data_IF_047465571457
#
_entry.id   IF_047465571457
#
_cell.length_a   1.000
_cell.length_b   1.000
_cell.length_c   1.000
_cell.angle_alpha   90.00
_cell.angle_beta   90.00
_cell.angle_gamma   90.00
#
_symmetry.space_group_name_H-M   'P 1'
#
loop_
_entity.id
_entity.type
_entity.pdbx_description
1 polymer ?
#
# COMPACT_ATOMS: atom_id res chain seq x y z
N UNK A 1 12.88 -28.29 -37.27
CA UNK A 1 13.46 -26.93 -37.85
C UNK A 1 12.92 -25.79 -37.05
N UNK A 2 13.33 -25.23 -36.54
CA UNK A 2 12.62 -23.87 -35.76
C UNK A 2 13.24 -22.81 -36.75
N UNK A 3 12.17 -21.97 -37.25
CA UNK A 3 12.55 -20.72 -38.57
C UNK A 3 13.10 -19.39 -36.83
N UNK A 4 13.59 -18.73 -37.58
CA UNK A 4 14.27 -17.53 -37.00
C UNK A 4 13.13 -16.46 -36.82
N UNK A 5 13.58 -16.17 -35.56
CA UNK A 5 12.67 -15.42 -34.88
C UNK A 5 11.84 -14.02 -35.44
N UNK A 6 12.84 -13.24 -35.62
CA UNK A 6 12.36 -12.16 -37.00
C UNK A 6 11.29 -12.31 -37.52
N UNK A 7 11.06 -14.08 -38.15
CA UNK A 7 9.95 -14.00 -39.41
C UNK A 7 9.04 -15.03 -38.81
N UNK A 8 9.09 -15.10 -37.44
CA UNK A 8 7.98 -16.43 -36.67
C UNK A 8 7.12 -15.62 -36.36
N UNK A 9 6.75 -14.99 -36.44
CA UNK A 9 5.48 -13.97 -35.90
C UNK A 9 4.75 -12.94 -37.83
N UNK A 10 5.29 -13.34 -39.02
CA UNK A 10 5.00 -12.50 -39.65
C UNK A 10 3.43 -13.00 -40.68
N UNK A 11 3.48 -14.09 -39.79
CA UNK A 11 2.47 -14.58 -40.79
C UNK A 11 0.78 -13.91 -39.70
N UNK A 12 -0.17 -13.85 -40.65
CA UNK A 12 -1.41 -13.83 -40.05
C UNK A 12 -1.63 -14.71 -38.64
N UNK A 13 -2.04 -16.24 -39.53
CA UNK A 13 -2.40 -17.02 -38.56
C UNK A 13 -1.34 -16.98 -36.85
N UNK A 14 -0.25 -16.49 -37.34
CA UNK A 14 0.81 -16.83 -36.41
C UNK A 14 0.67 -16.17 -35.50
N UNK A 15 0.11 -14.34 -35.57
CA UNK A 15 0.11 -13.75 -35.10
C UNK A 15 -1.08 -14.09 -34.15
N UNK A 16 -2.30 -14.46 -34.87
CA UNK A 16 -3.65 -14.85 -34.16
C UNK A 16 -3.74 -15.96 -32.89
N UNK A 17 -2.37 -16.59 -33.32
CA UNK A 17 -2.21 -17.27 -32.40
C UNK A 17 -1.22 -16.84 -31.07
N UNK A 18 -0.35 -16.05 -31.36
CA UNK A 18 0.45 -15.13 -30.51
C UNK A 18 -0.91 -14.29 -29.48
N UNK A 19 -1.77 -13.82 -30.12
CA UNK A 19 -2.89 -13.00 -29.24
C UNK A 19 -3.52 -13.65 -28.65
N UNK A 20 -4.34 -14.71 -29.40
CA UNK A 20 -4.72 -16.00 -27.84
C UNK A 20 -4.38 -16.35 -26.81
N UNK A 21 -2.76 -16.89 -27.54
CA UNK A 21 -2.09 -17.31 -26.11
C UNK A 21 -2.33 -16.02 -24.93
N UNK A 22 -1.49 -15.03 -25.34
CA UNK A 22 -1.70 -13.82 -24.53
C UNK A 22 -2.85 -13.81 -23.93
N UNK A 23 -4.44 -13.60 -24.74
CA UNK A 23 -5.65 -13.45 -23.81
C UNK A 23 -5.48 -14.77 -22.86
N UNK A 24 -5.58 -15.89 -23.19
CA UNK A 24 -4.84 -16.71 -21.91
C UNK A 24 -4.38 -16.87 -20.83
N UNK A 25 -2.95 -16.17 -21.41
CA UNK A 25 -1.93 -15.99 -19.99
C UNK A 25 -2.56 -14.86 -19.37
N UNK A 26 -3.31 -13.78 -19.83
CA UNK A 26 -3.78 -12.66 -18.85
C UNK A 26 -5.15 -12.96 -17.98
N UNK A 27 -5.44 -14.35 -18.99
CA UNK A 27 -7.18 -14.96 -17.86
C UNK A 27 -6.56 -15.84 -17.11
N UNK A 28 -5.15 -16.30 -17.10
CA UNK A 28 -4.87 -16.82 -16.19
C UNK A 28 -3.74 -16.43 -15.06
N UNK A 29 -3.52 -15.13 -15.34
CA UNK A 29 -3.02 -14.25 -14.34
C UNK A 29 -4.26 -13.59 -13.59
N UNK A 30 -5.30 -13.16 -14.14
CA UNK A 30 -6.64 -12.51 -13.55
C UNK A 30 -6.96 -14.23 -12.53
N UNK A 31 -7.05 -14.96 -12.81
CA UNK A 31 -7.54 -15.80 -11.90
C UNK A 31 -6.56 -16.21 -11.08
N UNK A 32 -4.82 -15.94 -11.02
CA UNK A 32 -4.03 -15.75 -9.64
C UNK A 32 -4.21 -14.81 -9.12
N UNK A 33 -4.68 -13.65 -9.55
CA UNK A 33 -4.91 -12.66 -8.94
C UNK A 33 -5.95 -12.60 -7.73
N UNK A 34 -7.14 -13.25 -8.51
CA UNK A 34 -8.48 -13.49 -7.74
C UNK A 34 -8.32 -14.44 -6.34
N UNK A 35 -6.98 -15.34 -6.76
CA UNK A 35 -6.55 -16.35 -5.53
C UNK A 35 -5.47 -16.15 -4.98
N UNK A 36 -4.85 -15.55 -4.81
CA UNK A 36 -3.55 -14.26 -4.18
C UNK A 36 -4.12 -13.23 -3.00
N UNK A 37 -5.71 -12.99 -2.90
CA UNK A 37 -6.22 -12.29 -1.33
C UNK A 37 -6.39 -11.04 -2.17
N UNK A 38 -6.96 -10.51 -3.29
CA UNK A 38 -7.82 -9.58 -3.51
C UNK A 38 -8.54 -10.48 -3.76
N UNK A 39 -9.56 -11.23 -3.28
CA UNK A 39 -11.25 -11.91 -3.51
C UNK A 39 -11.84 -10.82 -4.14
N UNK A 40 -13.21 -11.20 -4.41
CA UNK A 40 -14.18 -10.22 -4.90
C UNK A 40 -14.09 -9.42 -3.68
N UNK A 41 -14.27 -8.27 -3.62
CA UNK A 41 -14.67 -6.91 -2.71
C UNK A 41 -16.40 -8.24 -1.80
N UNK A 42 -15.90 -8.34 -0.92
CA UNK A 42 -16.56 -9.55 0.00
C UNK A 42 -18.16 -8.35 -0.36
N UNK A 43 -19.23 -7.96 -0.16
CA UNK A 43 -20.67 -7.81 -0.16
C UNK A 43 -20.31 -7.55 1.18
N UNK A 44 -19.28 -6.89 1.91
CA UNK A 44 -19.80 -6.34 3.71
C UNK A 44 -20.63 -5.20 3.11
N UNK A 45 -21.75 -6.53 3.78
CA UNK A 45 -22.95 -5.65 4.65
C UNK A 45 -22.04 -4.90 5.25
N UNK A 46 -21.58 -3.08 4.98
CA UNK A 46 -21.01 -2.37 5.80
C UNK A 46 -21.86 -2.13 7.04
N UNK A 47 -21.92 -2.99 7.94
CA UNK A 47 -22.07 -3.03 9.41
C UNK A 47 -21.16 -1.37 9.85
N UNK A 48 -21.97 -0.48 9.77
CA UNK A 48 -20.43 0.68 10.10
C UNK A 48 -19.69 0.31 11.76
N UNK A 49 -18.80 -0.48 11.34
CA UNK A 49 -18.10 -0.61 12.36
C UNK A 49 -17.46 0.69 13.10
N UNK A 50 -17.66 0.44 14.07
CA UNK A 50 -16.85 1.35 15.18
C UNK A 50 -15.44 1.36 14.45
N UNK A 51 -14.88 2.84 14.97
CA UNK A 51 -13.18 2.95 14.29
C UNK A 51 -12.46 1.89 15.39
N UNK A 52 -12.91 2.14 16.87
CA UNK A 52 -12.30 1.13 17.65
C UNK A 52 -12.59 -0.35 17.18
N UNK A 53 -13.88 -1.04 17.01
CA UNK A 53 -14.20 -2.29 15.99
C UNK A 53 -13.15 -2.61 15.27
N UNK A 54 -12.42 -1.86 14.36
CA UNK A 54 -11.80 -1.99 13.27
C UNK A 54 -10.26 -2.32 13.75
N UNK A 55 -10.05 -1.14 14.89
CA UNK A 55 -8.44 -1.43 14.91
C UNK A 55 -8.39 -2.75 15.62
N UNK A 56 -9.19 -2.84 16.38
CA UNK A 56 -9.14 -4.22 17.27
C UNK A 56 -9.12 -5.52 16.52
N UNK A 57 -9.95 -5.39 14.95
CA UNK A 57 -10.08 -6.42 13.97
C UNK A 57 -8.76 -6.57 13.69
N UNK A 58 -8.18 -5.87 13.39
CA UNK A 58 -6.65 -5.37 12.62
C UNK A 58 -5.58 -5.94 13.39
N UNK A 59 -5.87 -5.44 14.46
CA UNK A 59 -4.95 -6.46 15.77
C UNK A 59 -4.70 -7.75 15.68
N UNK A 60 -6.27 -8.21 15.78
CA UNK A 60 -6.41 -9.80 16.10
C UNK A 60 -5.66 -10.60 14.68
N UNK A 61 -5.98 -10.03 13.38
CA UNK A 61 -5.38 -10.79 12.49
C UNK A 61 -3.96 -10.31 12.33
N UNK A 62 -3.33 -9.10 12.00
CA UNK A 62 -1.89 -8.65 12.70
C UNK A 62 -1.29 -10.07 13.85
N UNK A 63 -1.64 -10.27 14.70
CA UNK A 63 -1.50 -10.84 16.10
C UNK A 63 -1.21 -13.07 15.32
N UNK A 64 -2.47 -12.95 14.35
CA UNK A 64 -2.23 -14.08 13.84
C UNK A 64 -3.42 -15.10 14.81
N UNK A 65 -3.94 -14.30 15.84
CA UNK A 65 -5.33 -15.14 15.98
C UNK A 65 -6.57 -15.50 15.25
N UNK A 66 -7.00 -16.81 15.53
CA UNK A 66 -8.25 -17.12 15.52
C UNK A 66 -9.34 -16.37 15.76
N UNK A 67 -10.61 -16.54 14.70
CA UNK A 67 -11.21 -15.94 14.80
C UNK A 67 -12.03 -16.16 16.29
N UNK A 68 -12.31 -15.11 17.33
CA UNK A 68 -12.68 -15.13 18.19
C UNK A 68 -14.23 -15.96 18.52
N UNK A 69 -14.59 -17.07 19.53
CA UNK A 69 -15.63 -17.79 19.76
C UNK A 69 -16.39 -16.62 20.47
N UNK A 70 -18.02 -16.49 19.60
CA UNK A 70 -18.70 -15.43 20.20
C UNK A 70 -19.03 -15.38 21.74
N UNK A 71 -18.70 -16.20 22.22
CA UNK A 71 -19.02 -15.98 24.27
C UNK A 71 -17.61 -15.45 24.72
N UNK A 72 -17.17 -14.85 23.90
CA UNK A 72 -15.64 -13.97 24.54
C UNK A 72 -16.26 -12.91 25.25
N UNK A 73 -15.90 -12.79 26.71
CA UNK A 73 -15.97 -11.29 27.34
C UNK A 73 -14.42 -10.47 26.06
N UNK A 74 -15.16 -8.87 26.75
CA UNK A 74 -13.59 -8.10 26.42
C UNK A 74 -12.46 -8.24 27.16
N UNK A 75 -12.56 -8.34 28.26
CA UNK A 75 -11.43 -9.10 29.48
C UNK A 75 -10.85 -9.89 29.01
N UNK A 76 -11.24 -10.91 28.49
CA UNK A 76 -10.77 -12.06 28.15
C UNK A 76 -9.96 -12.23 26.86
N UNK A 77 -10.43 -11.50 26.17
CA UNK A 77 -9.40 -11.34 24.88
C UNK A 77 -8.96 -10.44 24.97
N UNK A 78 -8.66 -9.46 25.45
CA UNK A 78 -7.46 -8.21 25.90
C UNK A 78 -6.23 -8.69 26.66
N UNK A 79 -6.94 -9.36 27.70
CA UNK A 79 -5.87 -10.91 28.70
C UNK A 79 -5.00 -11.82 27.34
N UNK A 80 -5.72 -12.37 26.86
CA UNK A 80 -5.06 -12.96 25.84
C UNK A 80 -4.02 -12.26 24.73
N UNK A 81 -4.80 -10.92 24.40
CA UNK A 81 -3.76 -10.02 23.13
C UNK A 81 -2.64 -9.67 24.03
N UNK A 82 -2.68 -9.54 25.30
CA UNK A 82 -1.47 -8.95 26.42
C UNK A 82 -0.15 -10.37 26.50
N UNK A 83 -0.84 -11.56 26.59
CA UNK A 83 -0.01 -12.58 26.74
C UNK A 83 0.22 -12.66 25.25
N UNK A 84 -0.22 -13.18 24.22
CA UNK A 84 0.62 -13.37 22.79
C UNK A 84 1.84 -12.13 22.72
N UNK A 85 1.20 -11.14 23.00
CA UNK A 85 2.11 -9.59 22.75
C UNK A 85 3.70 -9.73 23.37
N UNK A 86 3.06 -10.05 25.06
CA UNK A 86 4.53 -10.33 25.65
C UNK A 86 5.42 -11.73 24.90
N UNK A 87 4.57 -12.74 24.67
CA UNK A 87 4.69 -13.55 23.92
C UNK A 87 5.91 -13.43 23.18
N UNK A 88 5.52 -12.74 21.85
CA UNK A 88 6.21 -12.06 20.55
C UNK A 88 7.22 -11.37 20.90
N UNK A 89 6.94 -10.63 21.85
CA UNK A 89 8.34 -9.56 22.05
C UNK A 89 9.07 -10.31 23.13
N UNK A 90 9.14 -11.43 23.61
CA UNK A 90 9.84 -12.28 24.30
C UNK A 90 10.38 -13.31 23.27
N UNK A 91 9.99 -13.74 22.58
CA UNK A 91 10.58 -15.24 21.66
C UNK A 91 11.11 -14.51 20.42
N UNK A 92 10.30 -13.78 19.72
CA UNK A 92 11.31 -12.91 18.20
C UNK A 92 12.26 -11.94 18.73
N UNK A 93 13.28 -12.08 18.77
CA UNK A 93 14.15 -10.79 18.63
C UNK A 93 14.00 -10.71 17.19
N UNK A 94 12.59 -9.66 16.69
CA UNK A 94 11.86 -9.09 15.81
C UNK A 94 13.68 -9.34 14.36
N UNK A 95 13.36 -10.39 13.44
CA UNK A 95 14.18 -10.14 12.34
C UNK A 95 14.07 -8.72 11.86
N UNK A 96 15.04 -8.04 11.80
CA UNK A 96 15.13 -6.58 11.41
C UNK A 96 14.84 -5.90 12.62
N UNK A 97 14.77 -5.94 14.10
CA UNK A 97 14.50 -5.21 15.20
C UNK A 97 15.55 -5.16 14.95
N UNK A 98 16.04 -3.31 14.92
CA UNK A 98 17.09 -2.64 15.47
C UNK A 98 16.48 -3.16 17.04
N UNK A 99 17.58 -3.59 17.79
CA UNK A 99 17.67 -3.03 19.18
C UNK A 99 16.70 -1.70 19.47
N UNK A 100 16.38 -2.25 20.82
CA UNK A 100 15.86 -0.86 21.04
C UNK A 100 16.37 0.76 21.51
N UNK A 101 16.69 1.68 20.53
CA UNK A 101 18.31 2.26 20.76
C UNK A 101 18.14 2.90 22.01
N UNK A 102 16.79 3.16 22.78
CA UNK A 102 16.25 3.92 23.28
C UNK A 102 15.38 2.39 24.70
N UNK A 103 15.93 2.36 25.42
CA UNK A 103 15.63 1.30 26.61
C UNK A 103 15.22 2.65 27.99
N UNK A 104 15.39 3.55 27.65
CA UNK A 104 15.20 4.89 29.00
C UNK A 104 13.31 4.89 28.89
N UNK A 105 12.65 5.32 30.09
CA UNK A 105 11.83 5.62 30.53
C UNK A 105 11.50 7.12 29.93
N UNK A 106 11.11 7.74 29.60
CA UNK A 106 10.56 9.08 29.51
C UNK A 106 9.68 9.74 30.11
N UNK A 107 9.80 10.81 30.96
CA UNK A 107 8.94 11.36 31.50
C UNK A 107 8.17 12.06 30.88
N UNK A 108 7.01 12.53 31.12
CA UNK A 108 5.90 13.27 30.44
C UNK A 108 6.33 14.25 29.65
N UNK A 109 7.34 15.21 30.16
CA UNK A 109 7.86 16.62 29.71
C UNK A 109 9.24 16.21 28.44
N UNK A 110 9.76 15.07 28.18
CA UNK A 110 10.26 14.61 27.54
C UNK A 110 9.65 14.15 26.29
N UNK A 111 8.51 13.77 26.33
CA UNK A 111 7.92 12.91 25.68
C UNK A 111 7.09 14.35 24.97
N UNK A 112 6.47 15.24 25.47
CA UNK A 112 6.05 16.76 24.90
C UNK A 112 7.13 17.65 24.02
N UNK A 113 8.43 17.16 24.73
CA UNK A 113 9.39 17.95 24.16
C UNK A 113 9.89 17.21 22.85
N UNK A 114 10.50 15.82 22.70
CA UNK A 114 10.33 15.13 21.60
C UNK A 114 8.96 14.83 20.28
N UNK A 115 7.94 15.08 21.12
CA UNK A 115 6.75 15.59 20.11
C UNK A 115 6.98 17.10 19.71
N UNK A 116 7.31 18.20 20.00
CA UNK A 116 7.62 19.15 19.07
C UNK A 116 8.71 19.48 18.15
N UNK A 117 9.56 18.54 18.52
CA UNK A 117 10.40 18.03 17.53
C UNK A 117 10.02 17.61 16.67
N UNK A 118 9.38 16.16 16.92
CA UNK A 118 8.40 15.33 15.88
C UNK A 118 7.76 16.22 14.63
N UNK A 119 7.08 17.15 15.77
CA UNK A 119 6.03 18.10 14.21
C UNK A 119 6.81 19.19 13.69
N UNK A 120 7.84 19.77 14.20
CA UNK A 120 8.81 20.70 13.46
C UNK A 120 9.56 19.79 12.58
N UNK A 121 10.35 18.76 12.27
CA UNK A 121 10.72 18.15 11.48
C UNK A 121 9.96 17.62 10.21
N UNK A 122 8.14 17.25 10.73
CA UNK A 122 7.38 16.51 10.11
C UNK A 122 7.11 18.11 9.06
N UNK A 123 6.48 18.57 9.63
CA UNK A 123 6.60 20.20 8.89
C UNK A 123 7.64 20.06 7.85
N UNK A 124 8.58 20.68 7.96
CA UNK A 124 9.59 21.13 7.52
C UNK A 124 10.25 20.01 6.36
N UNK A 125 10.54 18.11 6.40
CA UNK A 125 10.00 17.46 5.47
C UNK A 125 9.03 17.31 4.53
N UNK A 126 7.72 17.41 4.97
CA UNK A 126 6.81 17.38 4.45
C UNK A 126 6.66 18.72 3.02
N UNK A 127 7.45 19.95 3.55
CA UNK A 127 7.45 21.52 2.78
C UNK A 127 8.44 20.77 1.59
N UNK A 128 9.44 20.29 2.33
CA UNK A 128 10.71 20.03 1.32
C UNK A 128 10.45 18.82 0.62
N UNK A 129 9.70 18.04 0.86
CA UNK A 129 8.89 17.03 0.15
C UNK A 129 7.88 17.41 -1.19
N UNK A 130 7.02 18.82 -0.90
CA UNK A 130 6.64 19.32 -1.74
C UNK A 130 6.92 19.65 -2.56
N UNK A 131 8.13 20.69 -2.47
CA UNK A 131 8.64 21.28 -2.93
C UNK A 131 9.64 20.40 -3.99
N UNK A 132 10.43 19.73 -3.87
CA UNK A 132 10.98 18.29 -4.72
C UNK A 132 10.08 18.03 -5.69
N UNK A 133 8.53 17.31 -5.19
CA UNK A 133 7.55 17.18 -6.82
C UNK A 133 7.67 18.45 -7.33
N UNK A 134 7.29 19.61 -6.81
CA UNK A 134 6.68 20.69 -7.71
C UNK A 134 7.78 20.73 -8.45
N UNK A 135 9.16 20.84 -7.98
CA UNK A 135 10.22 21.71 -8.82
C UNK A 135 10.46 20.59 -10.24
N UNK A 136 10.45 18.90 -10.09
CA UNK A 136 10.02 18.31 -10.44
C UNK A 136 9.12 18.12 -11.68
N UNK A 137 8.09 18.67 -11.26
CA UNK A 137 6.80 18.74 -12.56
C UNK A 137 7.27 19.73 -13.16
N UNK A 138 7.82 20.96 -12.84
CA UNK A 138 7.89 22.27 -13.84
C UNK A 138 8.90 22.09 -14.59
N UNK A 139 9.74 21.22 -13.87
CA UNK A 139 11.46 20.81 -15.05
C UNK A 139 10.81 19.64 -15.88
N UNK A 140 9.39 18.80 -16.03
CA UNK A 140 9.25 17.98 -16.96
C UNK A 140 8.19 18.86 -18.04
N UNK A 141 7.60 20.12 -17.63
CA UNK A 141 6.87 20.68 -18.24
C UNK A 141 7.68 21.99 -19.04
N UNK A 142 8.82 22.36 -18.60
CA UNK A 142 9.94 23.07 -19.10
C UNK A 142 10.52 22.44 -20.83
N UNK A 143 10.75 21.11 -20.64
CA UNK A 143 10.69 20.21 -21.89
C UNK A 143 9.29 20.32 -22.84
N UNK A 144 8.45 20.13 -22.54
CA UNK A 144 7.26 20.33 -23.25
C UNK A 144 7.01 21.81 -24.12
N UNK A 145 6.93 22.60 -23.05
CA UNK A 145 7.00 24.22 -23.71
C UNK A 145 8.22 24.31 -25.08
N UNK A 146 9.53 23.38 -25.33
CA UNK A 146 9.73 23.88 -26.17
C UNK A 146 9.49 22.88 -27.36
N UNK A 147 9.07 22.13 -27.23
CA UNK A 147 8.11 20.81 -28.37
C UNK A 147 6.84 21.21 -29.23
N UNK A 148 6.09 22.88 -28.34
CA UNK A 148 4.98 23.38 -29.10
C UNK A 148 5.15 24.63 -29.67
N UNK A 149 5.69 24.75 -30.86
CA UNK A 149 5.79 25.59 -31.61
C UNK A 149 4.96 25.56 -32.71
N UNK A 150 3.67 24.69 -32.40
CA UNK A 150 2.78 24.65 -33.12
C UNK A 150 1.14 25.67 -32.02
N UNK A 151 0.64 26.38 -32.42
CA UNK A 151 -0.44 26.93 -31.63
C UNK A 151 -1.69 26.04 -31.31
N UNK A 152 -2.06 25.27 -30.52
CA UNK A 152 -3.32 24.48 -30.66
C UNK A 152 -3.71 24.46 -29.41
N UNK A 153 -4.60 25.73 -28.93
CA UNK A 153 -5.64 25.64 -28.02
C UNK A 153 -6.19 24.46 -27.96
N UNK A 154 -6.22 23.73 -26.46
CA UNK A 154 -7.06 23.25 -25.62
C UNK A 154 -7.54 23.58 -24.40
N UNK A 155 -8.57 24.39 -24.18
CA UNK A 155 -8.95 24.50 -22.87
C UNK A 155 -9.19 23.25 -21.92
N UNK A 156 -7.94 23.12 -20.92
CA UNK A 156 -8.45 22.37 -19.75
C UNK A 156 -9.33 22.99 -18.12
N UNK A 157 -10.53 23.16 -18.93
CA UNK A 157 -12.02 23.23 -17.91
C UNK A 157 -12.56 21.78 -17.65
N UNK A 158 -12.80 21.53 -16.48
CA UNK A 158 -13.02 20.22 -15.89
C UNK A 158 -11.78 18.98 -15.64
N UNK A 159 -11.13 19.56 -14.48
CA UNK A 159 -11.18 18.78 -13.43
C UNK A 159 -11.29 19.11 -12.30
N UNK A 160 -12.36 20.18 -11.74
CA UNK A 160 -12.63 20.54 -10.49
C UNK A 160 -14.25 19.82 -10.02
N UNK A 161 -14.47 18.68 -10.36
CA UNK A 161 -15.58 17.94 -9.49
C UNK A 161 -14.98 16.96 -9.20
N UNK A 162 -14.69 15.90 -8.51
CA UNK A 162 -15.12 15.22 -7.26
C UNK A 162 -13.60 14.83 -6.53
#
# INVERSE_FOLDING_TARGET
MERPPDVRFSDYESKIALSRFLISELQAAKLIYVKQGSGPQKIIIEVPESPVARELREMVVALNFRKPPPTITSIQMFSKLEEKILYLMSKEKIPGSLEPHFGGRMTPKEWFQLRNIYDSLYEEYSSRRQLLITRLDVTIQSFEWSSSSTPTKRKLEHLESF
#
